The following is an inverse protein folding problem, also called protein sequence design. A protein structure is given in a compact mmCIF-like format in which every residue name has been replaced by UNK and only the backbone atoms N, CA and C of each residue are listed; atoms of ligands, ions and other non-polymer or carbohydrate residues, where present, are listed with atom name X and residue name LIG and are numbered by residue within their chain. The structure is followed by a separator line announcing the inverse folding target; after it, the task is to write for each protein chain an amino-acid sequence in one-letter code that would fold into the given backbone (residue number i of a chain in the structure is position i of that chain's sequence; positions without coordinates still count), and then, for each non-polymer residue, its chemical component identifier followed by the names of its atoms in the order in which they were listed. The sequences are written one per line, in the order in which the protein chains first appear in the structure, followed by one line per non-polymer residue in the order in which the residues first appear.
data_IF_653480342752
#
_entry.id   IF_653480342752
#
_cell.length_a   1.000
_cell.length_b   1.000
_cell.length_c   1.000
_cell.angle_alpha   90.00
_cell.angle_beta   90.00
_cell.angle_gamma   90.00
#
_symmetry.space_group_name_H-M   'P 1'
#
loop_
_entity.id
_entity.type
_entity.pdbx_description
1 polymer ?
#
# COMPACT_ATOMS: atom_id res chain seq x y z
N UNK A 1 -23.30 13.98 -2.85
CA UNK A 1 -23.51 14.70 -1.42
C UNK A 1 -22.45 13.92 -0.77
N UNK A 2 -21.26 14.33 -0.32
CA UNK A 2 -20.21 13.81 0.36
C UNK A 2 -21.12 14.48 1.54
N UNK A 3 -21.20 13.63 2.26
CA UNK A 3 -21.41 13.57 4.23
C UNK A 3 -20.33 14.50 4.44
N UNK A 4 -19.42 15.80 4.54
CA UNK A 4 -18.48 15.49 5.07
C UNK A 4 -18.85 15.44 6.69
N UNK A 5 -18.31 14.48 7.72
CA UNK A 5 -17.80 13.80 8.36
C UNK A 5 -17.36 15.37 9.45
N UNK A 6 -18.43 15.69 10.62
CA UNK A 6 -17.73 16.82 11.28
C UNK A 6 -16.02 16.71 11.92
N UNK A 7 -15.62 16.90 11.90
CA UNK A 7 -14.00 17.48 12.48
C UNK A 7 -13.84 17.02 14.21
N UNK A 8 -14.66 15.58 14.30
CA UNK A 8 -14.49 15.03 15.86
C UNK A 8 -13.22 14.47 15.90
N UNK A 9 -12.99 13.95 16.89
CA UNK A 9 -11.42 13.49 16.85
C UNK A 9 -11.31 12.31 16.35
N UNK A 10 -10.79 12.21 16.10
CA UNK A 10 -9.90 11.18 14.74
C UNK A 10 -9.86 9.63 15.71
N UNK A 11 -10.70 8.55 16.08
CA UNK A 11 -10.40 7.68 16.67
C UNK A 11 -9.33 6.26 16.01
N UNK A 12 -8.52 6.67 16.60
CA UNK A 12 -7.20 5.42 15.52
C UNK A 12 -7.42 4.53 15.47
N UNK A 13 -8.49 3.84 16.35
CA UNK A 13 -9.08 2.48 16.13
C UNK A 13 -9.68 2.09 14.83
N UNK A 14 -10.16 3.20 14.36
CA UNK A 14 -11.22 3.39 12.61
C UNK A 14 -10.08 2.98 11.68
N UNK A 15 -8.94 4.00 11.67
CA UNK A 15 -7.66 3.70 10.65
C UNK A 15 -7.63 2.83 9.61
N UNK A 16 -8.04 2.91 8.13
CA UNK A 16 -8.05 1.31 7.40
C UNK A 16 -9.50 1.05 7.55
N UNK A 17 -10.15 1.28 8.25
CA UNK A 17 -11.97 0.29 8.39
C UNK A 17 -12.64 1.69 7.97
N UNK A 18 -13.45 1.04 6.70
CA UNK A 18 -14.15 1.98 5.74
C UNK A 18 -15.27 1.71 6.25
N UNK A 19 -16.49 2.20 6.53
CA UNK A 19 -18.68 2.36 6.24
C UNK A 19 -18.45 2.09 5.38
N UNK A 20 -19.03 0.60 5.12
CA UNK A 20 -20.06 -0.10 4.16
C UNK A 20 -21.03 0.89 3.78
N UNK A 21 -21.92 0.44 2.45
CA UNK A 21 -22.94 1.10 1.88
C UNK A 21 -24.32 0.39 2.76
N UNK A 22 -24.02 -0.79 3.11
CA UNK A 22 -25.12 -1.67 3.81
C UNK A 22 -24.86 -1.15 5.52
N UNK A 23 -26.17 -1.10 5.91
CA UNK A 23 -25.62 -1.09 7.59
C UNK A 23 -25.24 -2.19 8.15
N UNK A 24 -23.99 -2.07 9.41
CA UNK A 24 -23.78 -2.84 10.22
C UNK A 24 -22.53 -3.73 9.67
N UNK A 25 -22.18 -3.11 8.24
CA UNK A 25 -21.51 -3.81 7.02
C UNK A 25 -20.01 -2.81 7.12
N UNK A 26 -18.53 -3.20 7.16
CA UNK A 26 -17.39 -2.87 7.36
C UNK A 26 -16.52 -3.10 5.58
N UNK A 27 -15.39 -2.08 5.45
CA UNK A 27 -14.79 -2.92 4.35
C UNK A 27 -13.45 -2.69 5.23
N UNK A 28 -12.77 -3.59 5.08
CA UNK A 28 -10.73 -4.09 5.91
C UNK A 28 -10.13 -3.45 4.40
N UNK A 29 -10.14 -2.30 4.86
CA UNK A 29 -8.37 -1.88 3.79
C UNK A 29 -7.01 -2.58 4.83
N UNK A 30 -6.62 -3.32 3.85
CA UNK A 30 -5.07 -4.03 4.67
C UNK A 30 -4.25 -3.39 3.50
N UNK A 31 -2.72 -3.73 4.75
CA UNK A 31 -1.48 -3.68 4.37
C UNK A 31 -0.62 -4.95 5.22
N UNK A 32 0.38 -5.36 4.44
CA UNK A 32 1.18 -5.92 4.53
C UNK A 32 2.06 -5.32 5.44
N UNK A 33 2.90 -5.61 6.66
CA UNK A 33 4.02 -5.20 7.14
C UNK A 33 5.30 -6.16 6.62
N UNK A 34 4.79 -7.16 6.46
CA UNK A 34 6.03 -8.46 6.57
C UNK A 34 5.18 -9.27 5.21
N UNK A 35 6.23 -9.42 4.23
CA UNK A 35 7.37 -8.70 4.11
C UNK A 35 7.99 -7.62 3.92
N UNK A 36 7.05 -6.94 2.96
CA UNK A 36 7.18 -5.29 2.50
C UNK A 36 6.07 -5.12 1.80
N UNK A 37 5.40 -3.90 1.33
CA UNK A 37 4.06 -3.41 0.40
C UNK A 37 3.73 -3.25 -0.47
N UNK A 38 4.56 -3.49 -1.11
CA UNK A 38 3.62 -4.34 -2.33
C UNK A 38 3.17 -5.66 -2.58
N UNK A 39 4.05 -6.59 -1.47
CA UNK A 39 4.04 -8.11 -1.35
C UNK A 39 2.87 -9.07 -0.43
N UNK A 40 2.48 -9.86 -0.79
CA UNK A 40 1.60 -10.63 -0.06
C UNK A 40 2.24 -12.44 0.25
N UNK A 41 2.88 -12.73 1.02
CA UNK A 41 3.09 -14.26 1.12
C UNK A 41 1.76 -15.05 0.63
N UNK A 42 2.26 -15.66 0.29
CA UNK A 42 1.02 -17.27 -0.50
C UNK A 42 -0.28 -17.63 0.81
N UNK A 43 0.68 -17.50 2.26
CA UNK A 43 -0.03 -17.66 3.44
C UNK A 43 -1.29 -16.31 3.85
N UNK A 44 -0.33 -14.97 3.45
CA UNK A 44 -1.26 -14.08 3.45
C UNK A 44 -2.35 -13.42 2.68
N UNK A 45 -2.09 -14.66 0.98
CA UNK A 45 -3.31 -14.03 0.59
C UNK A 45 -4.52 -15.38 1.34
N UNK A 46 -3.73 -16.62 1.36
CA UNK A 46 -4.89 -17.81 1.86
C UNK A 46 -5.64 -17.00 2.85
N UNK A 47 -5.59 -16.15 4.10
CA UNK A 47 -6.04 -15.57 5.19
C UNK A 47 -6.88 -14.53 4.79
N UNK A 48 -6.49 -13.56 3.78
CA UNK A 48 -7.40 -12.76 3.02
C UNK A 48 -9.13 -13.53 2.50
N UNK A 49 -8.48 -14.40 1.74
CA UNK A 49 -9.89 -15.05 1.38
C UNK A 49 -10.44 -15.88 1.87
N UNK A 50 -10.26 -16.88 3.13
CA UNK A 50 -10.84 -16.88 4.56
C UNK A 50 -11.43 -16.63 5.24
N UNK A 51 -10.73 -15.08 5.39
CA UNK A 51 -11.72 -13.48 6.15
C UNK A 51 -13.35 -13.31 5.36
N UNK A 52 -12.54 -13.11 3.77
CA UNK A 52 -13.77 -12.83 2.56
C UNK A 52 -14.34 -13.55 2.50
N UNK A 53 -14.48 -14.41 2.82
CA UNK A 53 -15.36 -16.44 2.79
C UNK A 53 -16.34 -16.05 4.21
N UNK A 54 -15.43 -15.74 5.51
CA UNK A 54 -16.27 -16.43 6.64
C UNK A 54 -17.21 -14.87 6.82
N UNK A 55 -16.36 -14.14 6.71
CA UNK A 55 -17.30 -12.55 7.62
C UNK A 55 -17.58 -11.57 6.58
N UNK A 56 -16.85 -11.83 5.32
CA UNK A 56 -17.32 -10.63 4.31
C UNK A 56 -17.99 -11.37 2.88
N UNK A 57 -18.15 -10.57 1.98
CA UNK A 57 -18.75 -11.16 0.73
C UNK A 57 -18.28 -12.19 -0.35
N UNK A 58 -17.00 -13.05 0.38
CA UNK A 58 -16.12 -13.69 -0.70
C UNK A 58 -15.47 -13.19 -1.68
N UNK A 59 -15.44 -11.76 -1.46
CA UNK A 59 -14.62 -11.30 -2.61
C UNK A 59 -13.72 -10.51 -2.37
N UNK A 60 -12.13 -9.95 -2.84
CA UNK A 60 -11.42 -8.93 -2.37
C UNK A 60 -11.04 -7.77 -3.67
N UNK A 61 -10.73 -6.80 -3.10
CA UNK A 61 -10.16 -5.41 -4.07
C UNK A 61 -8.84 -5.38 -4.02
N UNK A 62 -7.70 -5.17 -5.06
CA UNK A 62 -6.68 -4.88 -4.85
C UNK A 62 -6.75 -3.25 -5.50
N UNK A 63 -6.49 -2.57 -4.59
CA UNK A 63 -6.39 -1.15 -4.35
C UNK A 63 -4.67 -0.33 -5.36
N UNK A 64 -5.08 0.53 -6.12
CA UNK A 64 -4.40 1.02 -6.86
C UNK A 64 -2.67 1.19 -6.12
N UNK A 65 -2.54 1.19 -4.58
CA UNK A 65 -1.88 1.67 -3.73
C UNK A 65 -0.99 0.04 -3.02
N UNK A 66 -0.81 -0.63 -3.87
CA UNK A 66 -0.50 -2.19 -3.94
C UNK A 66 -1.58 -2.98 -2.18
N UNK A 67 -2.81 -2.31 -2.24
CA UNK A 67 -3.29 -2.80 -0.34
C UNK A 67 -4.36 -3.67 -1.04
N UNK A 68 -4.77 -4.37 -0.38
CA UNK A 68 -6.19 -5.33 -0.14
C UNK A 68 -7.30 -4.40 0.51
N UNK A 69 -8.23 -5.14 -0.36
CA UNK A 69 -9.42 -4.46 0.79
C UNK A 69 -10.25 -5.88 0.76
N UNK A 70 -11.17 -5.99 1.80
CA UNK A 70 -12.26 -7.14 1.99
C UNK A 70 -13.20 -5.80 2.33
N UNK A 71 -14.78 -5.89 1.46
CA UNK A 71 -15.48 -5.47 1.32
C UNK A 71 -16.40 -6.08 2.49
N UNK A 72 -17.70 -5.64 2.62
CA UNK A 72 -19.06 -5.94 3.28
C UNK A 72 -18.80 -7.10 4.79
N UNK A 73 -17.67 -6.80 5.10
CA UNK A 73 -17.37 -7.55 6.57
C UNK A 73 -18.76 -7.20 7.67
N UNK A 74 -19.14 -8.18 8.13
CA UNK A 74 -19.93 -7.97 9.49
C UNK A 74 -19.06 -7.35 10.95
N UNK A 75 -19.87 -6.10 10.92
CA UNK A 75 -19.63 -4.97 12.01
C UNK A 75 -19.37 -5.89 13.20
N UNK A 76 -20.32 -6.87 13.58
CA UNK A 76 -19.67 -7.94 14.63
C UNK A 76 -18.56 -8.86 14.63
N UNK A 77 -18.11 -9.10 13.43
CA UNK A 77 -17.24 -10.25 13.44
C UNK A 77 -15.64 -9.57 13.65
N UNK A 78 -16.00 -7.90 13.59
CA UNK A 78 -14.63 -6.97 12.91
C UNK A 78 -13.16 -7.43 14.21
N UNK A 79 -13.33 -8.02 15.45
CA UNK A 79 -12.40 -8.50 15.98
C UNK A 79 -11.80 -9.35 16.18
N UNK A 80 -12.79 -10.37 15.61
CA UNK A 80 -12.27 -11.73 15.20
C UNK A 80 -11.31 -12.09 13.72
N UNK A 81 -11.97 -10.82 13.07
CA UNK A 81 -11.85 -10.57 11.49
C UNK A 81 -9.86 -10.35 11.51
N UNK A 82 -9.86 -9.17 12.32
CA UNK A 82 -8.73 -8.49 13.09
C UNK A 82 -7.04 -9.21 13.61
N UNK A 83 -8.25 -10.37 14.64
CA UNK A 83 -7.02 -10.84 15.29
C UNK A 83 -7.11 -12.16 14.25
N UNK A 84 -7.52 -12.81 13.17
CA UNK A 84 -6.97 -13.68 12.41
C UNK A 84 -6.25 -12.97 11.14
N UNK A 85 -6.72 -12.00 10.82
CA UNK A 85 -5.38 -11.17 9.95
C UNK A 85 -4.14 -10.61 10.80
N UNK A 86 -4.30 -10.50 11.56
CA UNK A 86 -3.00 -9.80 12.84
C UNK A 86 -1.93 -11.31 12.95
N UNK A 87 -2.49 -12.54 12.79
CA UNK A 87 -1.80 -13.70 13.18
C UNK A 87 -0.85 -13.77 12.12
N UNK A 88 -1.21 -13.55 10.95
CA UNK A 88 -0.38 -13.40 9.70
C UNK A 88 0.46 -11.80 9.23
N UNK A 89 0.33 -11.41 10.33
CA UNK A 89 0.67 -9.67 10.01
C UNK A 89 0.47 -8.70 8.82
N UNK A 90 -1.09 -9.14 8.45
CA UNK A 90 -2.29 -7.97 8.27
C UNK A 90 -2.81 -7.08 8.84
N UNK A 91 -2.78 -5.98 9.16
CA UNK A 91 -3.29 -4.84 9.82
C UNK A 91 -4.05 -3.91 8.78
N UNK A 92 -5.02 -3.50 9.48
CA UNK A 92 -5.61 -2.18 8.59
C UNK A 92 -4.51 -0.88 8.10
N UNK A 93 -4.77 -1.13 6.68
CA UNK A 93 -4.25 0.48 6.32
C UNK A 93 -4.80 1.41 6.89
N UNK A 94 -4.50 2.67 5.65
CA UNK A 94 -4.93 4.29 5.79
C UNK A 94 -6.10 4.36 5.24
N UNK A 95 -6.94 5.02 6.14
CA UNK A 95 -8.09 6.07 5.43
C UNK A 95 -7.88 7.49 6.06
N UNK A 96 -8.77 8.03 5.51
CA UNK A 96 -8.89 9.49 5.71
C UNK A 96 -7.31 10.31 5.75
N UNK A 97 -7.52 11.08 7.12
CA UNK A 97 -6.48 12.09 7.09
C UNK A 97 -4.91 11.72 7.26
N UNK A 98 -4.88 10.48 6.70
CA UNK A 98 -3.50 9.52 7.43
C UNK A 98 -2.44 9.44 5.43
N UNK A 99 -1.34 9.55 6.06
CA UNK A 99 -0.37 8.96 4.69
C UNK A 99 -1.29 7.52 4.41
N UNK A 100 -1.16 7.82 3.13
CA UNK A 100 -1.36 6.50 2.20
C UNK A 100 -0.16 5.76 2.32
N UNK A 101 -0.61 3.84 2.40
CA UNK A 101 0.32 2.95 1.65
C UNK A 101 1.43 3.25 1.10
N UNK A 102 2.88 3.72 1.24
CA UNK A 102 3.75 4.20 0.52
C UNK A 102 4.10 2.69 -0.54
N UNK A 103 4.57 3.19 -1.63
CA UNK A 103 4.17 2.15 -3.05
C UNK A 103 5.76 2.09 -3.11
N UNK A 104 6.16 1.31 -4.27
CA UNK A 104 7.10 0.76 -4.37
C UNK A 104 7.35 -0.60 -5.61
N UNK A 105 7.98 0.13 -6.63
CA UNK A 105 7.91 -1.16 -7.89
C UNK A 105 8.96 -2.10 -7.04
N UNK A 106 8.50 -3.40 -8.00
CA UNK A 106 8.78 -4.70 -7.46
C UNK A 106 10.68 -4.91 -7.26
N UNK A 107 11.23 -5.22 -6.35
CA UNK A 107 12.72 -5.60 -6.38
C UNK A 107 13.12 -6.28 -7.12
N UNK A 108 12.83 -7.33 -8.06
CA UNK A 108 13.04 -8.01 -8.96
C UNK A 108 13.09 -7.78 -10.78
N UNK A 109 12.61 -6.37 -10.91
CA UNK A 109 12.53 -5.87 -11.63
C UNK A 109 14.17 -5.23 -12.39
N UNK A 110 14.30 -6.12 -13.58
CA UNK A 110 15.25 -5.75 -13.83
C UNK A 110 15.56 -4.40 -13.99
N UNK A 111 15.03 -3.23 -14.63
CA UNK A 111 15.14 -2.24 -14.98
C UNK A 111 15.56 -1.13 -13.40
N UNK A 112 15.36 -2.00 -12.50
CA UNK A 112 15.15 -1.13 -11.41
C UNK A 112 17.14 -0.45 -11.58
N UNK A 113 16.89 0.88 -11.11
CA UNK A 113 18.93 1.56 -11.00
C UNK A 113 19.18 0.61 -9.90
N UNK A 114 18.26 0.89 -8.55
CA UNK A 114 18.17 0.42 -7.27
C UNK A 114 16.88 -0.03 -6.83
N UNK A 115 16.50 -0.94 -5.92
CA UNK A 115 15.41 -1.35 -5.24
C UNK A 115 14.99 -0.62 -4.28
N UNK A 116 13.77 0.02 -4.38
CA UNK A 116 13.23 1.15 -3.45
C UNK A 116 12.36 0.32 -2.46
N UNK A 117 11.82 -0.87 -2.41
CA UNK A 117 11.14 -1.26 -1.85
C UNK A 117 11.47 -1.41 -0.05
N UNK A 118 12.82 -1.18 0.43
CA UNK A 118 12.94 -1.53 1.97
C UNK A 118 12.84 0.24 2.21
N UNK A 119 12.87 1.32 1.48
CA UNK A 119 12.94 2.78 1.71
C UNK A 119 10.90 2.65 1.84
N UNK A 120 10.22 2.07 0.71
CA UNK A 120 9.02 2.18 1.14
C UNK A 120 8.22 1.53 2.27
N UNK A 121 9.10 0.28 2.96
CA UNK A 121 9.26 -0.17 4.02
C UNK A 121 8.80 0.16 5.15
N UNK A 122 10.24 1.47 5.31
CA UNK A 122 10.95 2.23 6.22
C UNK A 122 9.65 3.39 6.46
N UNK A 123 9.47 3.84 5.39
CA UNK A 123 8.71 5.05 5.04
C UNK A 123 6.94 4.97 6.00
N UNK A 124 6.27 3.07 5.75
CA UNK A 124 5.10 2.93 6.00
C UNK A 124 5.38 2.69 7.38
N UNK A 125 6.11 2.14 8.15
CA UNK A 125 6.44 2.13 9.45
C UNK A 125 6.69 3.53 10.24
N UNK A 126 7.52 4.09 9.69
CA UNK A 126 7.92 6.00 10.70
C UNK A 126 6.26 7.00 10.04
N UNK A 127 5.25 6.38 9.56
CA UNK A 127 4.79 7.65 9.10
C UNK A 127 3.17 6.32 9.62
N UNK A 128 3.41 5.14 10.08
CA UNK A 128 1.63 3.98 10.42
C UNK A 128 0.70 4.91 11.02
N UNK A 129 1.00 6.22 11.63
CA UNK A 129 0.23 6.64 12.97
C UNK A 129 -0.32 8.26 12.73
N UNK A 130 1.28 8.52 11.99
CA UNK A 130 1.35 9.93 11.72
C UNK A 130 -0.14 11.05 11.15
N UNK A 131 -0.76 11.55 11.63
CA UNK A 131 -2.04 12.10 11.37
C UNK A 131 -1.39 13.38 10.17
N UNK A 132 -2.12 13.66 9.36
CA UNK A 132 -1.29 14.89 7.86
C UNK A 132 -2.66 15.29 7.99
N UNK A 133 -2.13 17.11 7.71
CA UNK A 133 -2.99 18.07 7.21
C UNK A 133 -4.14 17.67 6.24
N UNK A 134 -4.00 16.46 4.95
CA UNK A 134 -5.02 15.72 4.29
C UNK A 134 -4.60 14.67 4.01
N UNK A 135 -4.88 13.91 3.05
CA UNK A 135 -4.69 12.76 2.61
C UNK A 135 -3.07 12.67 1.58
N UNK A 136 -2.48 12.19 1.92
CA UNK A 136 -0.98 12.03 1.71
C UNK A 136 -0.71 10.85 0.68
N UNK A 137 0.35 11.02 -0.12
CA UNK A 137 0.35 9.65 -0.95
C UNK A 137 2.12 9.90 -1.60
N UNK A 138 2.49 8.78 -1.00
CA UNK A 138 4.01 8.67 -1.23
C UNK A 138 4.52 7.54 -2.35
N UNK A 139 4.81 7.62 -3.43
CA UNK A 139 5.41 6.53 -4.43
C UNK A 139 7.10 6.60 -4.88
N UNK A 140 7.44 5.21 -4.89
CA UNK A 140 8.91 5.65 -4.64
C UNK A 140 9.31 4.35 -6.24
N UNK A 141 10.00 4.67 -7.35
CA UNK A 141 10.48 4.00 -8.46
C UNK A 141 11.67 4.18 -8.30
N UNK A 142 11.78 2.51 -8.55
CA UNK A 142 13.48 2.24 -8.82
C UNK A 142 14.48 2.60 -10.24
N UNK A 143 13.52 2.94 -11.36
CA UNK A 143 13.97 3.51 -12.45
C UNK A 143 13.05 4.66 -12.88
N UNK A 144 13.39 5.53 -14.09
CA UNK A 144 12.66 6.59 -14.84
C UNK A 144 11.41 6.23 -15.74
N UNK A 145 11.27 4.35 -15.77
CA UNK A 145 9.69 4.00 -16.11
C UNK A 145 8.47 4.91 -15.21
N UNK A 146 8.88 5.06 -13.93
CA UNK A 146 7.95 5.89 -12.93
C UNK A 146 6.49 4.72 -13.10
N UNK A 147 6.74 2.82 -13.24
CA UNK A 147 5.47 2.77 -13.30
C UNK A 147 4.10 2.84 -11.49
N UNK A 148 4.93 3.23 -10.82
CA UNK A 148 4.32 3.52 -9.67
C UNK A 148 4.00 4.75 -9.54
N UNK A 149 3.78 5.57 -10.40
CA UNK A 149 3.04 6.90 -10.59
C UNK A 149 3.70 7.70 -9.69
N UNK A 150 5.13 7.69 -9.71
CA UNK A 150 5.79 8.77 -8.60
C UNK A 150 5.68 10.26 -9.12
N UNK A 151 5.69 10.59 -10.67
CA UNK A 151 5.61 11.71 -10.98
C UNK A 151 4.52 12.54 -10.48
N UNK A 152 3.32 11.49 -10.02
CA UNK A 152 1.62 12.02 -9.97
C UNK A 152 1.18 11.94 -8.29
N UNK A 153 1.91 11.53 -7.44
CA UNK A 153 1.80 11.19 -6.10
C UNK A 153 2.26 12.29 -5.42
N UNK A 154 1.59 12.63 -4.42
CA UNK A 154 1.85 14.31 -3.95
C UNK A 154 3.79 14.15 -3.52
N UNK A 155 4.40 12.85 -3.18
CA UNK A 155 5.90 12.66 -2.95
C UNK A 155 6.49 11.80 -3.57
N UNK A 156 6.64 12.39 -4.56
CA UNK A 156 7.65 11.23 -5.87
C UNK A 156 9.13 10.76 -5.32
N UNK A 157 9.34 9.75 -5.39
CA UNK A 157 11.30 9.14 -5.36
C UNK A 157 11.06 8.67 -6.93
N UNK A 158 12.01 9.06 -7.90
CA UNK A 158 12.55 8.28 -8.96
C UNK A 158 14.35 8.24 -8.87
N UNK A 159 14.56 6.54 -8.40
CA UNK A 159 16.09 6.61 -8.67
C UNK A 159 16.41 6.49 -10.05
N UNK A 160 17.93 7.36 -10.15
CA UNK A 160 18.76 7.52 -10.86
C UNK A 160 20.36 7.06 -10.63
N UNK A 161 20.67 6.48 -11.59
CA UNK A 161 22.01 6.45 -12.04
C UNK A 161 22.77 7.84 -12.66
N UNK A 162 24.23 8.24 -12.00
CA UNK A 162 25.05 8.97 -12.33
C UNK A 162 25.53 7.93 -13.66
N UNK A 163 25.76 8.05 -14.96
CA UNK A 163 26.43 7.31 -16.05
C UNK A 163 27.68 7.74 -16.35
N UNK A 164 28.76 7.14 -15.91
CA UNK A 164 30.17 7.11 -16.58
C UNK A 164 30.24 6.51 -17.53
N UNK A 165 30.53 7.44 -18.82
CA UNK A 165 30.57 6.58 -19.99
C UNK A 165 32.58 6.32 -20.11
N UNK A 166 32.52 4.85 -20.16
CA UNK A 166 33.48 4.83 -20.69
C UNK A 166 33.92 3.68 -21.90
N UNK A 167 35.18 4.08 -22.49
CA UNK A 167 35.54 4.00 -23.98
C UNK A 167 35.85 2.47 -23.77
N UNK A 168 35.74 2.08 -23.27
CA UNK A 168 36.61 0.41 -22.85
C UNK A 168 35.76 -0.84 -23.15
N UNK A 169 34.49 -0.06 -23.16
CA UNK A 169 33.20 -1.54 -23.27
C UNK A 169 32.45 -1.08 -24.21
N UNK A 170 32.84 0.13 -24.71
CA UNK A 170 31.37 0.58 -25.40
C UNK A 170 31.49 -0.14 -26.87
N UNK A 171 29.90 -0.60 -27.34
CA UNK A 171 29.83 -1.55 -28.21
C UNK A 171 29.51 -0.35 -29.11
N UNK A 172 28.90 0.77 -29.44
CA UNK A 172 28.70 1.81 -30.12
C UNK A 172 27.64 1.18 -30.97
N UNK A 173 26.25 1.50 -29.57
CA UNK A 173 25.10 0.79 -30.18
C UNK A 173 23.88 2.02 -29.88
N UNK A 174 24.75 3.52 -29.68
CA UNK A 174 23.84 4.71 -29.80
C UNK A 174 23.02 4.53 -28.80
N UNK A 175 22.65 3.80 -28.00
CA UNK A 175 21.41 3.90 -26.47
C UNK A 175 21.93 4.76 -25.55
N UNK A 176 23.36 5.25 -25.29
CA UNK A 176 23.86 6.29 -24.31
C UNK A 176 24.30 7.39 -24.77
N UNK A 177 23.75 7.85 -25.94
CA UNK A 177 23.53 9.17 -26.30
C UNK A 177 22.35 10.21 -26.71
#
# INVERSE_FOLDING_TARGET
MYREKPAGEMNMEENGIVPARMKERITLRLRSLEPFSPELTSAQIGVIADVAERYGAGIVHVTPRQCVEIPDVETAYREDALRLLSSYSLYPGSSGRYMRNVIACSRWCLYNVTPVSDLAKRLNNLFAEAVQPGKTTISLSGCGFSCVRSKTSDIGGIARAEIELTDIKCKRCSLCV
#
